data_IF_327817742526
#
_entry.id   IF_327817742526
#
_cell.length_a   1.000
_cell.length_b   1.000
_cell.length_c   1.000
_cell.angle_alpha   90.00
_cell.angle_beta   90.00
_cell.angle_gamma   90.00
#
_symmetry.space_group_name_H-M   'P 1'
#
loop_
_entity.id
_entity.type
_entity.pdbx_description
1 polymer ?
#
# COMPACT_ATOMS: atom_id res chain seq x y z
N UNK A 1 13.71 -91.70 -13.18
CA UNK A 1 14.19 -91.05 -11.87
C UNK A 1 14.62 -89.38 -12.75
N UNK A 2 13.46 -88.86 -12.37
CA UNK A 2 13.83 -87.57 -12.17
C UNK A 2 14.53 -86.58 -11.34
N UNK A 3 16.05 -86.29 -11.67
CA UNK A 3 16.42 -85.72 -10.41
C UNK A 3 15.95 -83.72 -10.44
N UNK A 4 15.07 -83.70 -9.30
CA UNK A 4 14.62 -82.05 -9.20
C UNK A 4 15.40 -80.98 -8.82
N UNK A 5 16.62 -80.49 -9.75
CA UNK A 5 17.59 -79.21 -8.72
C UNK A 5 16.78 -78.22 -8.63
N UNK A 6 16.89 -78.40 -7.58
CA UNK A 6 16.46 -76.78 -6.65
C UNK A 6 17.42 -76.35 -6.26
N UNK A 7 17.44 -75.12 -7.61
CA UNK A 7 18.74 -74.07 -7.12
C UNK A 7 17.23 -72.71 -6.31
N UNK A 8 18.24 -72.99 -5.01
CA UNK A 8 17.71 -71.84 -3.58
C UNK A 8 19.08 -70.56 -4.01
N UNK A 9 17.97 -69.94 -4.70
CA UNK A 9 19.00 -68.24 -4.49
C UNK A 9 18.96 -67.75 -3.11
N UNK A 10 20.06 -67.83 -2.67
CA UNK A 10 20.22 -66.68 -1.15
C UNK A 10 20.24 -65.63 -1.52
N UNK A 11 19.68 -64.53 -1.54
CA UNK A 11 20.46 -62.96 -1.46
C UNK A 11 21.42 -62.89 -1.13
N UNK A 12 22.31 -62.10 -1.69
CA UNK A 12 23.71 -61.98 -0.87
C UNK A 12 23.38 -60.44 0.22
N UNK A 13 23.38 -60.64 1.76
CA UNK A 13 23.54 -60.07 2.68
C UNK A 13 24.03 -59.03 2.59
N UNK A 14 23.44 -57.77 2.63
CA UNK A 14 23.85 -56.39 2.13
C UNK A 14 24.87 -56.01 3.55
N UNK A 15 26.60 -55.31 2.71
CA UNK A 15 27.17 -55.35 3.82
C UNK A 15 26.96 -54.46 4.84
N UNK A 16 27.37 -53.88 6.10
CA UNK A 16 26.82 -53.10 6.69
C UNK A 16 26.70 -51.49 6.61
N UNK A 17 27.85 -51.33 6.30
CA UNK A 17 27.90 -50.02 5.19
C UNK A 17 26.60 -49.51 3.72
N UNK A 18 26.25 -50.77 3.49
CA UNK A 18 25.21 -50.46 2.65
C UNK A 18 23.97 -50.16 3.24
N UNK A 19 23.64 -51.01 4.44
CA UNK A 19 22.36 -50.96 5.36
C UNK A 19 22.60 -49.36 5.50
N UNK A 20 23.53 -48.94 6.40
CA UNK A 20 23.93 -47.67 7.22
C UNK A 20 23.04 -46.15 5.89
N UNK A 21 23.62 -46.71 4.96
CA UNK A 21 23.99 -45.65 3.65
C UNK A 21 22.38 -45.67 3.29
N UNK A 22 21.49 -46.83 3.25
CA UNK A 22 20.06 -47.00 3.03
C UNK A 22 19.64 -46.14 4.01
N UNK A 23 19.50 -46.40 5.02
CA UNK A 23 18.90 -45.48 6.64
C UNK A 23 18.65 -44.37 6.35
N UNK A 24 19.77 -43.73 6.18
CA UNK A 24 20.12 -42.07 5.77
C UNK A 24 19.72 -41.74 4.75
N UNK A 25 19.94 -42.58 3.62
CA UNK A 25 18.91 -41.95 2.46
C UNK A 25 17.08 -41.87 3.07
N UNK A 26 16.85 -42.93 3.45
CA UNK A 26 15.31 -42.71 4.13
C UNK A 26 15.00 -41.66 4.41
N UNK A 27 15.96 -41.82 5.77
CA UNK A 27 15.84 -40.63 6.65
C UNK A 27 15.43 -39.27 5.54
N UNK A 28 16.52 -39.21 5.02
CA UNK A 28 16.44 -37.72 3.99
C UNK A 28 15.43 -37.59 3.16
N UNK A 29 14.62 -39.06 2.32
CA UNK A 29 13.61 -38.90 1.87
C UNK A 29 11.96 -38.48 2.85
N UNK A 30 12.57 -39.10 4.07
CA UNK A 30 11.30 -38.48 5.11
C UNK A 30 11.20 -37.09 5.56
N UNK A 31 12.12 -36.63 5.60
CA UNK A 31 12.38 -35.28 6.08
C UNK A 31 12.29 -34.46 5.05
N UNK A 32 12.52 -34.56 3.60
CA UNK A 32 12.20 -34.07 2.52
C UNK A 32 10.63 -33.83 2.16
N UNK A 33 9.90 -35.22 2.27
CA UNK A 33 8.58 -35.15 2.65
C UNK A 33 8.10 -34.22 3.80
N UNK A 34 8.30 -34.49 4.58
CA UNK A 34 7.57 -33.41 6.07
C UNK A 34 7.83 -32.06 5.83
N UNK A 35 9.14 -31.81 5.27
CA UNK A 35 8.75 -30.52 4.48
C UNK A 35 7.88 -30.10 3.27
N UNK A 36 7.84 -30.67 2.37
CA UNK A 36 6.82 -30.20 1.18
C UNK A 36 5.59 -30.53 2.17
N UNK A 37 5.03 -31.28 3.03
CA UNK A 37 3.58 -30.92 3.53
C UNK A 37 3.52 -29.92 4.68
N UNK A 38 4.67 -29.36 5.37
CA UNK A 38 4.56 -28.39 5.91
C UNK A 38 4.38 -27.13 5.02
N UNK A 39 4.83 -27.10 4.11
CA UNK A 39 5.29 -25.96 2.74
C UNK A 39 3.40 -25.99 2.33
N UNK A 40 2.94 -27.18 2.01
CA UNK A 40 1.12 -27.36 1.93
C UNK A 40 0.31 -26.67 3.13
N UNK A 41 0.86 -26.59 3.90
CA UNK A 41 0.12 -26.17 5.24
C UNK A 41 0.41 -25.06 5.57
N UNK A 42 1.06 -24.27 5.15
CA UNK A 42 1.76 -22.70 5.17
C UNK A 42 0.37 -22.10 5.13
N UNK A 43 -0.27 -21.31 6.22
CA UNK A 43 -1.20 -19.84 5.96
C UNK A 43 -1.18 -19.05 5.06
N UNK A 44 0.30 -18.62 5.05
CA UNK A 44 0.95 -17.79 4.17
C UNK A 44 0.87 -17.67 2.29
N UNK A 45 1.15 -19.39 2.67
CA UNK A 45 1.00 -20.08 0.98
C UNK A 45 -0.91 -20.02 0.48
N UNK A 46 -1.15 -20.50 1.59
CA UNK A 46 -2.75 -20.41 1.21
C UNK A 46 -3.60 -19.85 0.91
N UNK A 47 -3.57 -18.32 2.11
CA UNK A 47 -3.65 -16.83 1.32
C UNK A 47 -3.42 -17.10 0.07
N UNK A 48 -1.87 -16.86 -0.80
CA UNK A 48 -1.78 -16.60 -1.73
C UNK A 48 -2.26 -17.72 -2.90
N UNK A 49 -2.52 -18.77 -2.78
CA UNK A 49 -3.57 -19.78 -3.67
C UNK A 49 -4.69 -18.46 -4.18
N UNK A 50 -5.33 -18.64 -2.77
CA UNK A 50 -6.62 -18.44 -2.51
C UNK A 50 -6.90 -16.38 -2.79
N UNK A 51 -5.59 -15.57 -3.08
CA UNK A 51 -5.57 -14.86 -3.52
C UNK A 51 -5.50 -14.73 -5.51
N UNK A 52 -4.48 -15.71 -5.40
CA UNK A 52 -4.44 -16.09 -7.07
C UNK A 52 -5.62 -16.84 -7.89
N UNK A 53 -6.62 -17.59 -7.06
CA UNK A 53 -7.51 -17.94 -7.61
C UNK A 53 -8.82 -16.84 -7.15
N UNK A 54 -8.90 -15.84 -6.68
CA UNK A 54 -9.53 -15.00 -6.65
C UNK A 54 -9.74 -13.92 -7.75
N UNK A 55 -8.46 -13.68 -7.79
CA UNK A 55 -7.42 -12.26 -9.30
C UNK A 55 -7.97 -13.41 -10.56
N UNK A 56 -7.86 -14.31 -11.15
CA UNK A 56 -7.75 -15.27 -11.76
C UNK A 56 -9.53 -15.72 -12.43
N UNK A 57 -10.08 -15.47 -10.85
CA UNK A 57 -11.95 -15.31 -11.32
C UNK A 57 -12.27 -14.45 -11.53
N UNK A 58 -11.81 -13.37 -11.40
CA UNK A 58 -11.85 -12.15 -11.52
C UNK A 58 -11.94 -11.37 -12.89
N UNK A 59 -10.47 -11.94 -13.73
CA UNK A 59 -10.07 -11.69 -14.89
C UNK A 59 -11.34 -12.92 -16.13
N UNK A 60 -11.53 -13.87 -15.70
CA UNK A 60 -12.46 -14.79 -16.24
C UNK A 60 -13.77 -14.11 -16.38
N UNK A 61 -14.55 -13.05 -15.17
CA UNK A 61 -15.67 -12.61 -15.10
C UNK A 61 -15.68 -10.93 -15.85
N UNK A 62 -14.38 -10.44 -16.21
CA UNK A 62 -13.93 -9.48 -16.51
C UNK A 62 -14.22 -9.79 -17.95
N UNK A 63 -13.73 -10.71 -18.75
CA UNK A 63 -13.63 -10.91 -19.80
C UNK A 63 -14.86 -11.43 -20.48
N UNK A 64 -15.71 -12.38 -19.66
CA UNK A 64 -17.32 -12.57 -19.60
C UNK A 64 -17.97 -11.19 -20.12
N UNK A 65 -18.24 -10.04 -19.34
CA UNK A 65 -18.56 -8.88 -19.60
C UNK A 65 -17.98 -8.25 -20.72
N UNK A 66 -16.75 -8.19 -21.29
CA UNK A 66 -16.43 -7.41 -22.18
C UNK A 66 -17.06 -8.06 -23.40
N UNK A 67 -17.11 -9.67 -23.64
CA UNK A 67 -17.91 -10.51 -24.82
C UNK A 67 -19.12 -10.13 -24.68
N UNK A 68 -19.97 -9.82 -23.52
CA UNK A 68 -20.98 -9.50 -23.71
C UNK A 68 -21.43 -7.88 -24.18
N UNK A 69 -20.60 -7.26 -23.36
CA UNK A 69 -20.89 -5.75 -24.04
C UNK A 69 -20.31 -5.39 -25.82
N UNK A 70 -19.28 -6.66 -25.89
CA UNK A 70 -19.09 -6.93 -27.72
C UNK A 70 -20.51 -6.93 -28.73
N UNK A 71 -20.73 -7.97 -28.04
CA UNK A 71 -22.65 -8.14 -28.49
C UNK A 71 -23.43 -7.57 -28.54
N UNK A 72 -23.73 -6.19 -27.10
CA UNK A 72 -24.79 -5.84 -27.22
C UNK A 72 -24.03 -3.91 -27.79
N UNK A 73 -22.99 -3.63 -28.44
CA UNK A 73 -22.02 -3.01 -29.24
C UNK A 73 -21.65 -3.48 -30.74
N UNK A 74 -22.26 -3.65 -31.38
CA UNK A 74 -22.05 -3.88 -32.62
C UNK A 74 -21.05 -2.68 -33.34
N UNK A 75 -19.54 -3.28 -34.11
CA UNK A 75 -18.08 -2.53 -34.25
C UNK A 75 -19.11 -1.32 -34.86
N UNK A 76 -20.00 -1.26 -35.62
CA UNK A 76 -20.54 0.05 -36.86
C UNK A 76 -20.81 0.72 -35.96
N UNK A 77 -21.30 0.97 -34.75
CA UNK A 77 -21.94 2.24 -34.46
C UNK A 77 -21.16 2.86 -33.25
N UNK A 78 -19.63 3.35 -33.74
CA UNK A 78 -18.76 4.07 -33.49
C UNK A 78 -18.44 4.88 -34.41
N UNK A 79 -19.26 6.27 -34.64
CA UNK A 79 -18.59 7.16 -35.80
C UNK A 79 -16.83 7.16 -35.69
N UNK A 80 -16.54 7.20 -36.93
CA UNK A 80 -14.89 7.58 -36.28
C UNK A 80 -14.60 9.34 -35.42
N UNK A 81 -14.39 9.54 -34.78
CA UNK A 81 -13.68 10.82 -34.06
C UNK A 81 -12.36 11.19 -34.26
N UNK A 82 -11.97 11.52 -35.73
CA UNK A 82 -11.19 12.67 -36.36
C UNK A 82 -9.83 11.87 -35.62
N UNK A 83 -8.88 11.42 -36.52
CA UNK A 83 -7.77 10.92 -35.80
C UNK A 83 -6.93 12.32 -37.29
N UNK A 84 -6.89 13.08 -36.64
CA UNK A 84 -5.52 14.05 -36.58
C UNK A 84 -4.58 14.15 -35.40
N UNK A 85 -3.89 13.00 -35.63
CA UNK A 85 -2.61 12.98 -34.54
C UNK A 85 -1.52 12.51 -35.48
N UNK A 86 -0.66 13.17 -36.71
CA UNK A 86 0.35 12.65 -37.08
C UNK A 86 1.57 12.01 -36.04
N UNK A 87 1.81 11.31 -35.91
CA UNK A 87 3.30 11.01 -35.75
C UNK A 87 4.26 10.23 -36.79
N UNK A 88 5.00 11.07 -37.31
CA UNK A 88 6.12 11.30 -38.36
C UNK A 88 6.24 9.53 -38.10
N UNK A 89 6.27 8.67 -38.73
CA UNK A 89 7.34 7.81 -38.78
C UNK A 89 7.88 8.07 -40.17
N UNK A 90 9.71 8.13 -39.98
CA UNK A 90 9.99 8.56 -41.53
C UNK A 90 10.50 7.16 -42.36
N UNK A 91 10.14 7.29 -43.29
CA UNK A 91 10.69 5.72 -44.43
C UNK A 91 12.16 6.47 -44.30
N UNK A 92 12.34 4.96 -44.39
CA UNK A 92 13.74 4.41 -45.03
C UNK A 92 13.70 3.05 -46.09
N UNK A 93 13.30 3.76 -47.30
CA UNK A 93 13.60 2.78 -48.21
C UNK A 93 14.87 2.44 -48.79
N UNK A 94 15.10 1.35 -48.73
CA UNK A 94 16.59 0.99 -49.84
C UNK A 94 16.13 -0.17 -50.58
N UNK A 95 16.66 -0.27 -51.52
CA UNK A 95 16.60 -1.22 -52.33
C UNK A 95 17.96 -1.72 -52.66
N UNK A 96 17.84 -3.53 -52.73
CA UNK A 96 18.54 -4.25 -53.10
C UNK A 96 18.51 -5.87 -53.60
N UNK A 97 18.53 -6.04 -54.77
CA UNK A 97 18.60 -7.31 -55.55
C UNK A 97 17.94 -8.61 -55.50
N UNK A 98 17.33 -9.28 -56.28
CA UNK A 98 16.90 -10.28 -56.15
C UNK A 98 17.61 -11.73 -55.99
N UNK A 99 18.55 -12.33 -55.77
CA UNK A 99 19.21 -13.51 -55.38
C UNK A 99 19.51 -14.31 -54.14
N UNK A 100 18.66 -14.85 -53.72
CA UNK A 100 18.85 -16.53 -52.95
C UNK A 100 17.69 -17.17 -52.14
N UNK A 101 17.49 -18.08 -52.83
CA UNK A 101 16.40 -18.62 -51.99
C UNK A 101 16.68 -19.55 -50.61
N UNK A 102 17.19 -18.79 -49.68
CA UNK A 102 17.23 -19.87 -47.99
C UNK A 102 16.27 -19.93 -47.75
N UNK A 103 15.45 -21.18 -47.25
CA UNK A 103 14.18 -21.04 -46.68
C UNK A 103 14.77 -20.44 -44.85
N UNK A 104 14.65 -19.08 -44.75
CA UNK A 104 14.89 -18.61 -43.17
C UNK A 104 13.38 -19.47 -42.63
N UNK A 105 14.08 -20.11 -42.04
CA UNK A 105 13.04 -20.66 -40.78
C UNK A 105 12.77 -19.17 -39.72
N UNK A 106 11.75 -18.97 -39.29
CA UNK A 106 11.25 -18.04 -38.53
C UNK A 106 11.87 -17.67 -37.41
N UNK A 107 13.01 -17.10 -36.79
CA UNK A 107 13.79 -16.91 -35.22
C UNK A 107 12.19 -17.20 -34.66
N UNK A 108 12.26 -18.16 -34.14
CA UNK A 108 11.10 -18.63 -32.92
C UNK A 108 10.91 -17.33 -31.57
N UNK A 109 12.25 -17.28 -31.33
CA UNK A 109 12.24 -16.24 -30.29
C UNK A 109 12.21 -14.41 -30.58
N UNK A 110 12.26 -14.19 -32.24
CA UNK A 110 12.03 -12.87 -32.69
C UNK A 110 10.04 -12.68 -32.34
N UNK A 111 9.26 -14.00 -33.08
CA UNK A 111 7.80 -14.05 -32.86
C UNK A 111 7.64 -13.64 -31.77
N UNK A 112 8.18 -14.39 -30.69
CA UNK A 112 7.63 -14.61 -29.28
C UNK A 112 7.94 -13.16 -28.31
N UNK A 113 8.97 -12.29 -28.79
CA UNK A 113 8.92 -10.58 -28.12
C UNK A 113 8.15 -10.22 -28.82
N UNK A 114 7.46 -10.27 -30.59
CA UNK A 114 6.59 -9.16 -30.53
C UNK A 114 5.25 -9.39 -30.12
N UNK A 115 4.81 -11.01 -30.24
CA UNK A 115 3.40 -11.62 -29.24
C UNK A 115 3.48 -10.65 -27.81
N UNK A 116 4.47 -10.83 -27.43
CA UNK A 116 4.59 -10.39 -26.33
C UNK A 116 4.62 -8.96 -26.20
N UNK A 117 4.95 -8.02 -26.81
CA UNK A 117 4.68 -6.52 -26.99
C UNK A 117 3.27 -6.20 -27.40
N UNK A 118 2.37 -6.87 -28.48
CA UNK A 118 1.37 -6.85 -28.68
C UNK A 118 0.27 -6.55 -27.64
N UNK A 119 0.85 -7.86 -26.81
CA UNK A 119 -0.01 -7.83 -25.72
C UNK A 119 -0.21 -7.18 -24.56
N UNK A 120 1.17 -6.59 -24.27
CA UNK A 120 0.96 -5.25 -23.72
C UNK A 120 0.09 -3.90 -23.86
N UNK A 121 0.85 -3.79 -25.67
CA UNK A 121 -0.33 -2.91 -26.32
C UNK A 121 -1.80 -3.14 -26.13
N UNK A 122 -2.53 -4.07 -26.24
CA UNK A 122 -3.66 -4.00 -26.22
C UNK A 122 -4.16 -4.00 -24.65
N UNK A 123 -3.09 -4.55 -23.79
CA UNK A 123 -3.29 -4.34 -22.66
C UNK A 123 -3.38 -2.98 -21.70
N UNK A 124 -2.57 -1.86 -22.44
CA UNK A 124 -2.91 -0.37 -22.41
C UNK A 124 -4.34 0.33 -22.90
N UNK A 125 -4.39 -0.39 -24.10
CA UNK A 125 -5.40 -0.24 -25.01
C UNK A 125 -7.39 -0.54 -24.16
N UNK A 126 -7.35 -1.62 -23.41
CA UNK A 126 -8.22 -1.84 -22.82
C UNK A 126 -8.15 -1.03 -21.34
N UNK A 127 -7.15 -0.92 -20.80
CA UNK A 127 -7.27 0.55 -19.18
C UNK A 127 -7.59 1.64 -19.45
N UNK A 128 -7.30 1.97 -20.81
CA UNK A 128 -7.42 3.54 -20.97
C UNK A 128 -8.80 3.54 -21.80
N UNK A 129 -9.68 2.58 -22.14
CA UNK A 129 -10.75 2.49 -22.39
C UNK A 129 -12.24 1.94 -21.19
N UNK A 130 -11.75 1.42 -20.15
CA UNK A 130 -12.02 1.27 -19.11
C UNK A 130 -12.09 2.49 -18.23
N UNK A 131 -10.78 3.22 -18.14
CA UNK A 131 -10.88 4.14 -17.62
C UNK A 131 -11.50 5.53 -18.07
N UNK A 132 -11.59 5.76 -19.42
CA UNK A 132 -12.91 6.41 -20.00
C UNK A 132 -14.48 6.33 -19.97
N UNK A 133 -14.50 4.54 -19.58
CA UNK A 133 -16.01 4.45 -19.28
C UNK A 133 -16.50 4.52 -17.99
N UNK A 134 -15.54 4.45 -16.93
CA UNK A 134 -15.71 4.77 -15.41
C UNK A 134 -15.93 6.43 -15.61
N UNK A 135 -14.81 7.24 -16.08
CA UNK A 135 -15.13 8.52 -15.90
C UNK A 135 -16.72 9.42 -17.14
N UNK A 136 -16.90 8.77 -18.40
CA UNK A 136 -18.37 8.79 -18.68
C UNK A 136 -19.49 8.85 -17.40
N UNK A 137 -19.72 7.29 -17.17
CA UNK A 137 -20.40 6.84 -15.80
C UNK A 137 -20.16 7.91 -14.56
N UNK A 138 -19.45 8.35 -14.09
CA UNK A 138 -18.94 8.99 -13.17
C UNK A 138 -19.42 10.45 -13.54
N UNK A 139 -19.44 11.12 -14.65
CA UNK A 139 -19.94 12.51 -15.22
C UNK A 139 -21.41 12.50 -15.44
N UNK A 140 -21.63 11.03 -15.77
CA UNK A 140 -23.43 10.68 -16.22
C UNK A 140 -24.00 10.73 -15.11
N UNK A 141 -23.60 10.53 -13.55
CA UNK A 141 -24.18 10.43 -12.83
C UNK A 141 -24.30 11.74 -12.01
N UNK A 142 -23.00 12.44 -11.90
CA UNK A 142 -22.57 13.90 -11.22
C UNK A 142 -23.72 15.02 -12.01
N UNK A 143 -24.18 14.53 -13.24
CA UNK A 143 -25.15 15.66 -13.77
C UNK A 143 -26.32 15.33 -13.70
N UNK A 144 -26.73 14.47 -12.75
CA UNK A 144 -28.62 14.16 -12.85
C UNK A 144 -29.24 13.19 -11.47
N UNK A 145 -28.65 14.04 -10.32
CA UNK A 145 -29.15 14.21 -9.02
C UNK A 145 -29.73 15.23 -8.97
N UNK A 146 -31.04 16.01 -9.01
CA UNK A 146 -31.51 17.21 -8.64
C UNK A 146 -31.50 17.34 -6.76
N UNK A 147 -31.13 16.58 -6.17
CA UNK A 147 -31.36 16.28 -4.83
C UNK A 147 -29.82 16.55 -4.28
N UNK A 148 -28.96 15.82 -4.93
CA UNK A 148 -27.37 15.97 -4.21
C UNK A 148 -27.02 17.58 -5.26
N UNK A 149 -27.43 18.37 -6.19
CA UNK A 149 -26.89 19.17 -6.51
C UNK A 149 -27.48 20.80 -5.14
N UNK A 150 -28.42 20.36 -4.62
CA UNK A 150 -28.91 21.41 -3.23
C UNK A 150 -29.21 21.00 -2.08
N UNK A 151 -28.28 19.49 -2.29
CA UNK A 151 -28.14 18.79 -0.58
C UNK A 151 -27.09 20.17 0.65
N UNK A 152 -27.68 20.63 0.68
CA UNK A 152 -26.82 21.22 2.62
C UNK A 152 -26.80 20.22 3.21
N UNK A 153 -25.60 19.67 3.59
CA UNK A 153 -25.71 19.01 4.99
C UNK A 153 -25.72 19.86 6.39
N UNK A 154 -27.07 20.00 6.52
CA UNK A 154 -27.88 20.48 7.88
C UNK A 154 -26.98 19.85 8.51
N UNK A 155 -25.56 20.39 9.51
CA UNK A 155 -25.09 19.95 10.53
C UNK A 155 -25.77 20.62 12.14
N UNK A 156 -26.31 20.17 12.58
CA UNK A 156 -26.75 20.60 14.07
C UNK A 156 -25.86 19.79 15.02
N UNK A 157 -25.73 21.03 15.72
CA UNK A 157 -24.39 21.11 16.94
C UNK A 157 -24.89 20.28 17.49
N UNK A 158 -25.90 19.71 18.05
CA UNK A 158 -26.78 18.43 18.75
C UNK A 158 -25.98 17.15 18.12
N UNK A 159 -25.51 16.91 17.36
CA UNK A 159 -24.53 15.31 17.20
C UNK A 159 -22.93 15.71 17.25
N UNK A 160 -22.55 16.61 17.92
CA UNK A 160 -21.06 16.94 18.22
C UNK A 160 -20.80 17.00 19.97
N UNK A 161 -21.15 16.67 20.71
CA UNK A 161 -20.58 16.41 21.82
C UNK A 161 -19.15 16.66 22.07
N UNK A 162 -19.05 18.19 22.96
CA UNK A 162 -17.59 18.11 22.63
C UNK A 162 -17.17 17.84 24.05
N UNK A 163 -17.25 17.44 24.92
CA UNK A 163 -17.53 16.94 26.27
C UNK A 163 -16.89 14.68 25.80
N UNK A 164 -17.22 14.76 24.71
CA UNK A 164 -16.75 13.54 24.15
C UNK A 164 -15.29 12.95 24.30
N UNK A 165 -15.49 12.24 25.24
CA UNK A 165 -13.75 11.70 25.25
C UNK A 165 -13.67 10.23 24.08
N UNK A 166 -12.25 11.25 23.46
CA UNK A 166 -11.72 10.25 22.73
C UNK A 166 -10.88 9.29 23.25
N UNK A 167 -10.90 8.02 22.69
CA UNK A 167 -9.66 7.50 22.88
C UNK A 167 -8.69 7.36 21.68
N UNK A 168 -7.09 7.54 22.24
CA UNK A 168 -6.52 7.18 21.00
C UNK A 168 -5.57 6.40 21.66
N UNK A 169 -4.57 5.80 21.04
CA UNK A 169 -3.65 4.96 21.20
C UNK A 169 -1.88 5.91 21.32
N UNK A 170 -0.96 5.90 22.43
CA UNK A 170 0.09 6.26 22.29
C UNK A 170 1.21 5.28 21.91
N UNK A 171 2.18 5.41 21.73
CA UNK A 171 3.28 4.52 21.63
C UNK A 171 4.57 5.21 23.01
N UNK A 172 4.97 4.60 23.99
CA UNK A 172 5.67 5.30 25.22
C UNK A 172 6.48 4.44 25.21
N UNK A 173 7.56 5.18 25.42
CA UNK A 173 8.76 4.12 25.88
C UNK A 173 8.84 4.33 27.35
N UNK A 174 8.49 2.84 27.97
CA UNK A 174 8.45 3.05 30.13
C UNK A 174 9.28 1.82 29.99
N UNK A 175 10.56 2.12 31.08
CA UNK A 175 10.76 0.88 32.19
C UNK A 175 9.50 -0.34 32.63
N UNK A 176 9.71 -1.11 32.43
CA UNK A 176 8.86 -2.13 32.63
C UNK A 176 10.12 -3.29 33.45
N UNK A 177 9.38 -4.01 34.65
CA UNK A 177 10.06 -5.15 34.68
C UNK A 177 9.87 -6.29 34.23
N UNK A 178 10.76 -6.73 33.50
CA UNK A 178 10.55 -8.26 32.82
C UNK A 178 10.98 -9.21 33.55
N UNK A 179 10.62 -10.60 33.35
CA UNK A 179 11.11 -11.29 34.04
C UNK A 179 12.08 -12.41 33.10
N UNK A 180 13.51 -12.45 32.82
CA UNK A 180 14.05 -12.98 32.01
C UNK A 180 14.76 -14.22 32.74
N UNK A 181 14.40 -15.40 32.37
CA UNK A 181 14.99 -16.79 33.31
C UNK A 181 15.00 -16.13 34.85
N UNK A 182 13.69 -15.93 35.12
CA UNK A 182 13.27 -16.19 36.55
C UNK A 182 13.95 -14.71 37.64
N UNK A 183 14.76 -13.79 37.07
CA UNK A 183 15.31 -12.72 37.39
C UNK A 183 14.48 -11.78 36.68
N UNK A 184 13.87 -10.89 37.63
CA UNK A 184 13.37 -9.71 37.33
C UNK A 184 14.41 -8.51 36.55
N UNK A 185 14.35 -7.93 35.73
CA UNK A 185 15.57 -7.31 35.15
C UNK A 185 14.33 -5.59 34.46
N UNK A 186 14.93 -4.70 34.73
CA UNK A 186 13.99 -3.80 34.27
C UNK A 186 14.63 -3.44 32.89
N UNK A 187 13.76 -3.41 31.96
CA UNK A 187 13.71 -3.37 30.62
C UNK A 187 13.49 -1.77 29.96
N UNK A 188 13.88 -1.33 29.19
CA UNK A 188 12.77 -0.47 27.90
C UNK A 188 12.37 -1.04 27.39
N UNK A 189 10.69 -0.97 27.29
CA UNK A 189 10.11 -1.09 26.04
C UNK A 189 8.89 -0.26 25.73
N UNK A 190 8.83 -0.17 24.35
CA UNK A 190 7.64 0.38 23.85
C UNK A 190 6.14 -0.22 24.41
N UNK A 191 5.34 0.55 25.06
CA UNK A 191 4.31 -0.33 25.42
C UNK A 191 3.26 0.96 24.86
N UNK A 192 1.89 0.47 23.98
CA UNK A 192 0.76 1.27 23.37
C UNK A 192 -0.01 1.52 24.86
N UNK A 193 -0.63 2.86 24.94
CA UNK A 193 -1.09 3.69 25.95
C UNK A 193 -2.47 4.07 25.74
N UNK A 194 -3.49 3.25 26.05
CA UNK A 194 -5.02 4.09 25.75
C UNK A 194 -4.86 5.70 26.23
N UNK A 195 -5.21 6.85 25.93
CA UNK A 195 -5.52 7.82 26.52
C UNK A 195 -6.86 7.85 26.11
N UNK A 196 -7.86 8.75 27.27
CA UNK A 196 -9.06 9.37 26.91
C UNK A 196 -8.70 11.04 27.00
N UNK A 197 -8.65 11.68 26.14
CA UNK A 197 -8.98 13.12 26.27
C UNK A 197 -9.96 13.81 25.77
N UNK A 198 -10.41 14.61 26.27
CA UNK A 198 -11.28 15.73 26.04
C UNK A 198 -10.72 16.21 24.40
N UNK A 199 -11.63 17.01 23.67
CA UNK A 199 -11.01 16.93 22.63
C UNK A 199 -10.21 18.90 22.60
N UNK A 200 -11.32 19.39 23.53
CA UNK A 200 -11.23 21.00 23.98
C UNK A 200 -9.43 21.11 24.23
N UNK A 201 -8.81 20.59 25.07
CA UNK A 201 -7.98 20.97 25.63
C UNK A 201 -6.67 20.98 24.37
N UNK A 202 -6.68 20.61 23.69
CA UNK A 202 -5.83 20.49 22.27
C UNK A 202 -6.15 21.54 21.88
N UNK A 203 -7.05 22.23 21.27
CA UNK A 203 -7.12 23.11 20.13
C UNK A 203 -7.53 24.31 21.01
N UNK A 204 -7.63 24.71 22.50
CA UNK A 204 -6.91 25.90 23.49
C UNK A 204 -5.81 26.18 23.17
N UNK A 205 -5.07 25.07 23.22
CA UNK A 205 -3.60 24.81 23.00
C UNK A 205 -2.44 25.63 21.73
N UNK A 206 -3.72 25.19 20.40
CA UNK A 206 -3.66 25.83 19.72
C UNK A 206 -3.80 27.11 18.95
N UNK A 207 -4.76 27.56 19.68
CA UNK A 207 -5.08 28.74 19.60
C UNK A 207 -4.74 29.66 20.70
N UNK A 208 -4.08 29.55 21.32
CA UNK A 208 -2.64 30.15 22.83
C UNK A 208 -1.18 30.19 22.01
N UNK A 209 -0.74 29.06 20.97
CA UNK A 209 0.09 28.84 20.34
C UNK A 209 -0.15 30.18 19.06
N UNK A 210 -0.64 30.30 18.18
CA UNK A 210 -0.93 31.11 16.54
C UNK A 210 -2.77 31.66 17.28
N UNK A 211 -3.09 32.38 17.81
CA UNK A 211 -4.15 33.17 17.86
C UNK A 211 -4.68 33.84 16.80
N UNK A 212 -3.93 33.88 16.02
CA UNK A 212 -4.22 34.70 14.66
C UNK A 212 -4.26 33.76 13.73
N UNK A 213 -4.97 32.05 13.38
CA UNK A 213 -4.50 31.28 12.26
C UNK A 213 -6.28 32.13 11.56
N UNK A 214 -5.92 32.85 10.28
CA UNK A 214 -6.68 32.70 9.19
C UNK A 214 -6.82 31.98 8.66
N UNK A 215 -6.02 31.26 8.42
CA UNK A 215 -6.14 29.97 6.94
C UNK A 215 -5.41 28.58 8.10
N UNK A 216 -6.11 27.41 7.55
CA UNK A 216 -5.77 25.80 8.04
C UNK A 216 -5.04 25.21 7.01
N UNK A 217 -4.45 24.53 6.49
CA UNK A 217 -4.21 23.49 5.78
C UNK A 217 -3.51 22.33 5.70
N UNK A 218 -4.92 21.03 5.82
CA UNK A 218 -4.66 20.25 6.29
C UNK A 218 -4.56 18.96 4.63
N UNK A 219 -3.63 18.30 5.20
CA UNK A 219 -3.40 17.48 4.26
C UNK A 219 -3.40 15.88 5.10
N UNK A 220 -4.28 14.93 3.92
CA UNK A 220 -4.28 13.74 4.58
C UNK A 220 -4.13 12.58 3.66
N UNK A 221 -3.50 11.26 3.57
CA UNK A 221 -3.59 10.26 2.67
C UNK A 221 -4.74 10.30 1.69
N UNK A 222 -4.80 9.58 0.98
CA UNK A 222 -5.72 9.03 0.26
C UNK A 222 -6.82 8.17 0.26
N UNK A 223 -8.03 8.72 -0.29
CA UNK A 223 -9.20 7.86 0.76
C UNK A 223 -9.82 6.35 -0.02
N UNK A 224 -9.39 5.43 0.63
CA UNK A 224 -9.16 4.18 0.21
C UNK A 224 -9.49 3.14 1.26
N UNK A 225 -9.97 3.52 2.83
CA UNK A 225 -11.19 3.37 3.11
C UNK A 225 -11.24 3.42 4.74
N UNK A 226 -9.78 4.51 4.76
CA UNK A 226 -10.32 5.37 6.94
C UNK A 226 -10.63 6.52 6.59
N UNK A 227 -10.23 7.24 5.34
CA UNK A 227 -10.21 9.09 5.49
C UNK A 227 -11.39 9.34 4.53
N UNK A 228 -12.08 8.28 4.00
CA UNK A 228 -13.08 8.27 3.13
C UNK A 228 -14.97 8.65 4.25
N UNK A 229 -14.40 9.21 5.39
CA UNK A 229 -15.80 9.08 6.39
C UNK A 229 -16.21 10.54 6.29
N UNK A 230 -17.22 10.38 5.75
CA UNK A 230 -17.93 11.69 6.19
C UNK A 230 -17.68 12.60 7.32
N UNK A 231 -17.33 11.74 8.94
CA UNK A 231 -17.30 12.07 10.01
C UNK A 231 -15.66 13.30 9.95
N UNK A 232 -14.41 12.74 9.05
CA UNK A 232 -13.80 13.62 8.65
C UNK A 232 -13.93 14.93 8.20
N UNK A 233 -14.53 15.43 7.06
CA UNK A 233 -15.48 16.47 6.72
C UNK A 233 -15.76 17.29 7.72
N UNK A 234 -16.83 16.52 8.90
CA UNK A 234 -17.78 17.31 10.09
C UNK A 234 -16.62 17.95 10.41
N UNK A 235 -15.54 16.65 11.45
CA UNK A 235 -14.75 17.14 12.31
C UNK A 235 -13.82 18.20 11.42
N UNK A 236 -13.39 18.71 10.44
CA UNK A 236 -12.39 19.58 9.86
C UNK A 236 -13.67 21.10 10.00
N UNK A 237 -14.84 20.58 9.68
CA UNK A 237 -15.64 22.33 9.14
C UNK A 237 -16.06 22.30 10.63
N UNK A 238 -16.47 21.88 10.58
CA UNK A 238 -17.79 21.78 12.34
C UNK A 238 -16.86 21.89 13.84
N UNK A 239 -15.71 21.51 14.26
CA UNK A 239 -14.84 21.01 15.05
C UNK A 239 -13.44 22.10 14.90
N UNK A 240 -12.74 21.73 13.66
CA UNK A 240 -11.55 22.42 13.94
C UNK A 240 -11.63 23.93 13.18
N UNK A 241 -12.84 24.19 12.33
CA UNK A 241 -12.72 25.35 11.36
C UNK A 241 -13.47 26.59 12.43
N UNK A 242 -14.66 26.03 13.18
CA UNK A 242 -15.12 26.75 14.17
C UNK A 242 -14.38 27.07 15.57
N UNK A 243 -13.34 26.17 15.99
CA UNK A 243 -13.00 26.40 17.18
C UNK A 243 -11.85 27.37 16.97
N UNK A 244 -11.20 27.36 15.92
CA UNK A 244 -9.84 28.14 15.38
C UNK A 244 -10.68 29.28 14.62
N UNK A 245 -11.75 29.69 14.61
CA UNK A 245 -12.53 30.75 14.01
C UNK A 245 -11.64 31.21 12.68
N UNK A 246 -11.54 30.01 11.45
CA UNK A 246 -10.54 30.28 10.14
C UNK A 246 -11.85 30.34 9.20
N UNK A 247 -10.95 31.39 8.48
CA UNK A 247 -11.23 32.04 7.40
C UNK A 247 -11.46 31.21 5.88
N UNK A 248 -10.30 30.25 5.91
CA UNK A 248 -10.07 29.40 4.68
C UNK A 248 -9.59 27.97 5.28
N UNK A 249 -10.66 27.08 5.60
CA UNK A 249 -9.86 25.34 5.23
C UNK A 249 -9.76 25.14 4.28
N UNK A 250 -8.15 24.48 3.89
CA UNK A 250 -8.00 23.91 3.20
C UNK A 250 -7.60 22.26 3.09
N UNK A 251 -8.20 21.59 2.23
CA UNK A 251 -8.13 20.02 2.93
C UNK A 251 -7.62 19.38 0.99
N UNK A 252 -6.19 18.89 1.50
CA UNK A 252 -5.40 18.41 0.44
C UNK A 252 -5.52 17.04 0.73
N UNK A 253 -5.84 15.81 -0.21
CA UNK A 253 -5.92 14.63 -0.28
C UNK A 253 -5.03 13.88 -1.65
N UNK A 254 -3.92 13.21 -0.89
CA UNK A 254 -2.61 12.38 -2.07
C UNK A 254 -2.99 11.20 -2.57
N UNK A 255 -3.37 10.58 -3.69
CA UNK A 255 -4.32 9.88 -3.96
C UNK A 255 -2.85 8.25 -3.51
N UNK A 256 -3.67 7.20 -2.96
CA UNK A 256 -2.92 6.25 -2.87
C UNK A 256 -1.83 5.69 -3.44
N UNK A 257 -0.60 6.59 -3.26
CA UNK A 257 1.23 6.35 -3.15
C UNK A 257 1.41 5.76 -2.09
N UNK A 258 2.08 4.10 -2.26
CA UNK A 258 2.87 3.45 -1.10
C UNK A 258 3.74 4.53 -0.45
N UNK A 259 3.09 4.57 0.85
CA UNK A 259 3.85 5.14 2.08
C UNK A 259 4.88 6.53 2.22
N UNK A 260 3.82 7.44 1.38
CA UNK A 260 4.81 8.82 1.92
C UNK A 260 4.08 9.92 2.09
N UNK A 261 3.20 9.98 2.59
CA UNK A 261 2.22 11.20 3.01
C UNK A 261 3.21 12.40 3.10
N UNK A 262 2.08 13.30 3.39
CA UNK A 262 3.03 15.03 3.28
C UNK A 262 3.19 14.99 4.91
N UNK A 263 2.98 14.48 5.67
CA UNK A 263 4.01 14.25 7.27
C UNK A 263 5.15 13.90 6.83
N UNK A 264 5.60 12.82 5.82
CA UNK A 264 6.62 12.08 5.38
C UNK A 264 7.73 13.45 4.31
N UNK A 265 7.00 14.34 4.01
CA UNK A 265 7.35 15.72 3.54
C UNK A 265 7.54 16.78 4.32
N UNK A 266 7.00 16.77 5.60
CA UNK A 266 8.01 17.50 6.47
C UNK A 266 8.85 17.05 7.75
N UNK A 267 8.96 15.37 7.82
CA UNK A 267 9.54 14.70 8.01
C UNK A 267 11.15 14.04 7.47
N UNK A 268 10.49 13.96 6.13
CA UNK A 268 12.23 13.84 5.13
C UNK A 268 12.85 14.81 5.21
N UNK A 269 11.64 16.77 5.00
CA UNK A 269 12.74 17.72 5.22
C UNK A 269 13.26 17.92 6.55
N UNK A 270 12.42 17.77 7.43
CA UNK A 270 13.17 17.73 8.98
C UNK A 270 14.21 16.72 8.90
N UNK A 271 14.03 15.76 8.18
CA UNK A 271 15.35 14.23 8.16
C UNK A 271 16.88 15.06 7.28
N UNK A 272 16.01 15.23 6.44
CA UNK A 272 17.23 16.11 5.18
C UNK A 272 18.29 17.23 5.89
N UNK A 273 17.84 18.29 6.78
CA UNK A 273 18.08 19.06 7.52
C UNK A 273 18.68 18.24 8.73
N UNK A 274 18.84 17.64 9.25
CA UNK A 274 19.36 17.15 10.43
C UNK A 274 20.69 16.00 10.02
N UNK A 275 20.35 15.63 8.37
CA UNK A 275 21.04 14.64 7.80
C UNK A 275 22.42 16.06 7.33
N UNK A 276 21.95 17.19 6.60
CA UNK A 276 22.83 17.78 6.24
C UNK A 276 23.21 18.22 7.31
N UNK A 277 22.94 18.84 8.89
CA UNK A 277 23.78 19.45 9.79
C UNK A 277 24.76 18.24 9.99
N UNK A 278 24.47 17.16 10.07
CA UNK A 278 25.40 15.60 10.58
C UNK A 278 26.52 16.10 9.38
N UNK A 279 26.44 15.97 8.63
CA UNK A 279 26.99 16.11 7.30
C UNK A 279 28.42 17.38 7.14
N UNK A 280 27.50 18.48 7.92
CA UNK A 280 28.68 20.23 8.20
C UNK A 280 29.78 19.55 9.85
N UNK A 281 29.54 18.32 10.34
CA UNK A 281 30.24 18.09 11.53
C UNK A 281 29.91 18.27 12.39
N UNK A 282 28.54 18.89 12.53
CA UNK A 282 27.75 19.56 13.40
C UNK A 282 27.16 17.71 14.44
N UNK A 283 27.57 17.82 16.17
CA UNK A 283 27.08 16.58 16.43
C UNK A 283 25.53 16.76 16.97
N UNK A 284 24.58 15.47 16.96
CA UNK A 284 23.19 15.57 17.27
C UNK A 284 23.19 14.33 17.88
N UNK A 285 23.39 14.31 19.54
CA UNK A 285 23.15 12.94 19.97
C UNK A 285 22.08 13.23 20.98
N UNK A 286 21.20 13.90 21.24
CA UNK A 286 19.80 13.60 22.02
C UNK A 286 18.93 14.31 21.12
N UNK A 287 17.71 14.34 21.19
CA UNK A 287 16.64 15.27 20.40
C UNK A 287 16.22 16.50 21.05
N UNK A 288 16.82 17.10 22.53
CA UNK A 288 16.85 18.79 22.78
C UNK A 288 18.00 19.23 21.61
N UNK A 289 18.96 18.61 21.27
CA UNK A 289 19.80 19.15 20.46
C UNK A 289 19.20 19.13 19.28
N UNK A 290 18.40 18.22 18.73
CA UNK A 290 17.65 18.37 17.25
C UNK A 290 16.68 19.07 16.94
N UNK A 291 15.89 19.37 18.47
CA UNK A 291 14.72 20.41 18.04
C UNK A 291 15.61 21.81 18.03
N UNK A 292 16.40 22.15 18.83
CA UNK A 292 16.88 23.27 18.89
C UNK A 292 17.42 23.55 18.06
N UNK A 293 18.28 22.82 17.07
CA UNK A 293 19.27 23.17 15.34
C UNK A 293 17.90 23.41 14.82
N UNK A 294 17.03 22.45 14.52
CA UNK A 294 15.99 22.32 13.86
C UNK A 294 15.15 23.62 13.61
N UNK A 295 15.02 24.28 15.15
CA UNK A 295 14.43 25.52 14.89
C UNK A 295 15.22 26.93 14.69
N UNK A 296 15.97 26.60 14.84
CA UNK A 296 17.15 27.74 13.92
C UNK A 296 16.52 27.82 12.51
N UNK A 297 15.65 27.03 11.74
CA UNK A 297 15.46 26.91 10.38
C UNK A 297 13.95 27.18 10.24
N UNK A 298 13.61 27.25 9.22
CA UNK A 298 12.35 27.49 8.85
C UNK A 298 11.22 27.20 9.69
N UNK A 299 11.24 25.80 10.32
CA UNK A 299 10.46 24.94 10.83
C UNK A 299 10.74 25.23 12.22
N UNK A 300 9.51 25.33 12.90
CA UNK A 300 8.66 25.46 14.28
C UNK A 300 8.37 24.43 14.99
N UNK A 301 9.45 23.51 15.93
CA UNK A 301 9.07 22.02 15.89
C UNK A 301 8.85 22.39 17.65
N UNK A 302 7.46 21.96 17.95
CA UNK A 302 7.09 21.76 19.43
C UNK A 302 7.15 20.82 20.17
N UNK A 303 7.97 20.00 20.99
CA UNK A 303 8.35 19.27 21.28
C UNK A 303 7.38 19.33 22.66
N UNK A 304 6.42 18.15 22.96
CA UNK A 304 5.56 17.73 23.93
C UNK A 304 5.84 16.57 24.29
N UNK A 305 6.34 16.72 25.85
CA UNK A 305 6.81 15.75 26.67
C UNK A 305 5.80 15.39 27.51
N UNK A 306 5.96 14.04 28.67
CA UNK A 306 4.66 13.54 28.89
C UNK A 306 4.04 14.46 29.65
N UNK A 307 5.01 15.45 30.91
CA UNK A 307 4.44 16.16 31.49
C UNK A 307 3.63 17.28 31.13
N UNK A 308 3.74 17.90 29.87
CA UNK A 308 3.05 18.87 29.55
C UNK A 308 1.65 18.46 28.89
N UNK A 309 1.78 17.15 28.52
CA UNK A 309 0.38 15.82 28.59
C UNK A 309 -0.39 16.51 29.42
N UNK A 310 -0.28 15.60 30.70
CA UNK A 310 -0.83 15.64 32.21
C UNK A 310 -1.13 17.27 32.24
N UNK A 311 -0.35 18.19 31.96
CA UNK A 311 -1.10 19.28 31.93
C UNK A 311 -2.26 19.57 31.45
N UNK A 312 -2.27 19.17 29.82
CA UNK A 312 -3.19 19.23 28.90
C UNK A 312 -4.46 18.55 29.71
N UNK A 313 -4.56 17.59 29.84
CA UNK A 313 -5.29 16.51 30.98
C UNK A 313 -6.20 17.15 32.37
N UNK A 314 -5.18 18.17 32.91
CA UNK A 314 -5.63 19.08 34.04
C UNK A 314 -6.80 19.90 34.04
N UNK A 315 -7.04 20.74 32.41
CA UNK A 315 -7.80 21.62 32.10
C UNK A 315 -8.98 21.23 31.84
#
# INVERSE_FOLDING_TARGET
MELLVVQTWVKPRKSPAKQKFSEIEKKRRDAMRRLRDAIKIDPVRKRWRDYSKRYYNSMKNKKKIVEQLEIITPPNSLHPLNENMDYCLENNNNLENPSTLRENTPNSSRQSRERKKQRRRNTYKYKLKIKQLEEKLRNEKRQKCPECLNKKIEITDEKFDRSEQVEYCKWVSKRVTVSVKRQEKLSQKTVRETIQISKDPLMEEVKTLMPTIRHVSFLSDGPSTQYRKKIMFFLMVEYIAKTLSVQLFRWHFSERGHGKAAPDGVGECLRRTADTLVGQAKDIHNFKTLVNELNKNLIKIHAIDSTKISEIDKI
#
